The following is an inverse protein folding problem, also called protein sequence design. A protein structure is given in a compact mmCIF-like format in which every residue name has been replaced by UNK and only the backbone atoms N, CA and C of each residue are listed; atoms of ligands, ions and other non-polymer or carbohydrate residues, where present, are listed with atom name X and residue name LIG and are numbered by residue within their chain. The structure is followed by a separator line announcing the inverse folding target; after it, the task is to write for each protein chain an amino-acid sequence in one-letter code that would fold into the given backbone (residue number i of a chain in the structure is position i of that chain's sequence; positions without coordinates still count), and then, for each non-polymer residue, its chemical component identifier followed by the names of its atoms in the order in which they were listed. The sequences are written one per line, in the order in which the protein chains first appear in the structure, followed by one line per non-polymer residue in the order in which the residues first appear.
data_IF_516055240269
#
_entry.id   IF_516055240269
#
_cell.length_a   1.000
_cell.length_b   1.000
_cell.length_c   1.000
_cell.angle_alpha   90.00
_cell.angle_beta   90.00
_cell.angle_gamma   90.00
#
_symmetry.space_group_name_H-M   'P 1'
#
loop_
_entity.id
_entity.type
_entity.pdbx_description
1 polymer ?
#
# COMPACT_ATOMS: atom_id res chain seq x y z
N UNK A 1 3.55 12.76 1.75
CA UNK A 1 3.19 13.30 0.95
C UNK A 1 1.54 14.31 1.26
N UNK A 2 1.26 15.25 1.81
CA UNK A 2 -0.23 15.41 1.64
C UNK A 2 -0.85 15.73 0.97
N UNK A 3 -1.46 14.41 0.85
CA UNK A 3 -2.95 14.54 -0.38
C UNK A 3 -4.05 15.47 -0.04
N UNK A 4 -4.06 16.63 -1.37
CA UNK A 4 -5.01 18.00 -0.87
C UNK A 4 -6.30 17.00 -0.73
N UNK A 5 -7.06 17.85 0.32
CA UNK A 5 -8.52 17.16 0.50
C UNK A 5 -9.78 16.93 -0.70
N UNK A 6 -10.50 16.25 -0.22
CA UNK A 6 -11.28 16.02 -1.84
C UNK A 6 -12.24 17.61 -2.42
N UNK A 7 -12.11 17.58 -3.67
CA UNK A 7 -12.86 18.53 -4.03
C UNK A 7 -13.57 18.06 -4.69
N UNK A 8 -15.34 18.98 -4.38
CA UNK A 8 -16.28 18.53 -4.60
C UNK A 8 -16.38 19.80 -6.09
N UNK A 9 -17.25 19.26 -6.99
CA UNK A 9 -17.72 20.17 -7.74
C UNK A 9 -18.70 19.83 -8.64
N UNK A 10 -19.25 20.82 -8.22
CA UNK A 10 -21.43 20.54 -8.60
C UNK A 10 -21.20 21.33 -10.27
N UNK A 11 -21.84 20.74 -11.08
CA UNK A 11 -21.91 21.39 -12.55
C UNK A 11 -23.16 21.66 -13.28
N UNK A 12 -24.31 21.21 -11.88
CA UNK A 12 -25.69 21.85 -12.32
C UNK A 12 -26.27 22.13 -11.18
N UNK A 13 -25.65 23.10 -10.36
CA UNK A 13 -26.01 23.85 -9.38
C UNK A 13 -25.94 22.95 -7.47
N UNK A 14 -26.67 23.64 -6.56
CA UNK A 14 -26.83 23.05 -5.30
C UNK A 14 -28.55 23.54 -4.97
N UNK A 15 -28.77 22.05 -4.15
CA UNK A 15 -29.89 22.31 -3.52
C UNK A 15 -29.85 22.84 -1.87
N UNK A 16 -30.45 23.91 -1.21
CA UNK A 16 -31.67 24.11 -1.85
C UNK A 16 -31.62 25.89 -2.44
N UNK A 17 -30.55 26.69 -2.51
CA UNK A 17 -30.42 28.01 -2.26
C UNK A 17 -29.37 28.31 -3.53
N UNK A 18 -28.86 27.93 -4.94
CA UNK A 18 -28.42 28.66 -6.11
C UNK A 18 -29.03 28.39 -7.49
N UNK A 19 -29.81 29.26 -7.81
CA UNK A 19 -30.20 29.23 -8.93
C UNK A 19 -29.10 30.04 -10.42
N UNK A 20 -28.95 29.76 -10.66
CA UNK A 20 -29.53 28.35 -12.11
C UNK A 20 -29.05 26.50 -11.80
N UNK A 21 -30.45 26.06 -11.90
CA UNK A 21 -30.33 24.70 -11.98
C UNK A 21 -30.07 24.12 -13.73
N UNK A 22 -29.29 23.65 -14.24
CA UNK A 22 -28.98 23.37 -15.61
C UNK A 22 -29.53 21.96 -15.64
N UNK A 23 -30.63 22.00 -16.59
CA UNK A 23 -31.63 20.89 -16.82
C UNK A 23 -32.29 21.15 -18.24
N UNK A 24 -32.41 22.24 -18.81
CA UNK A 24 -33.58 22.42 -19.66
C UNK A 24 -32.50 22.37 -21.38
N UNK A 25 -32.99 21.81 -22.03
CA UNK A 25 -32.54 22.10 -23.53
C UNK A 25 -31.41 23.12 -23.70
N UNK A 26 -31.96 24.32 -23.39
CA UNK A 26 -31.33 25.90 -23.73
C UNK A 26 -29.97 25.93 -22.80
N UNK A 27 -30.39 26.07 -21.47
CA UNK A 27 -29.47 25.57 -20.49
C UNK A 27 -28.16 24.68 -21.42
N UNK A 28 -28.08 23.32 -21.67
CA UNK A 28 -27.41 22.46 -22.18
C UNK A 28 -26.54 23.29 -23.31
N UNK A 29 -27.44 23.79 -24.14
CA UNK A 29 -27.11 24.81 -25.56
C UNK A 29 -26.38 25.39 -25.06
N UNK A 30 -26.59 26.49 -23.92
CA UNK A 30 -26.08 27.44 -23.27
C UNK A 30 -24.97 27.25 -22.30
N UNK A 31 -24.45 26.30 -21.98
CA UNK A 31 -23.70 25.87 -21.06
C UNK A 31 -22.14 26.37 -20.99
N UNK A 32 -21.70 25.72 -22.43
CA UNK A 32 -20.42 25.95 -22.63
C UNK A 32 -19.78 27.47 -23.03
N UNK A 33 -20.81 28.42 -23.14
CA UNK A 33 -20.78 29.60 -23.09
C UNK A 33 -21.04 30.26 -21.57
N UNK A 34 -21.77 30.42 -21.07
CA UNK A 34 -22.30 30.72 -19.60
C UNK A 34 -21.53 29.83 -18.35
N UNK A 35 -21.06 28.80 -18.63
CA UNK A 35 -20.09 28.39 -17.84
C UNK A 35 -18.72 28.08 -17.80
N UNK A 36 -18.12 28.69 -19.25
CA UNK A 36 -16.83 27.99 -19.68
C UNK A 36 -15.94 27.70 -18.51
N UNK A 37 -15.81 28.27 -17.05
CA UNK A 37 -14.60 28.22 -16.32
C UNK A 37 -14.91 26.95 -15.59
N UNK A 38 -16.61 25.82 -15.60
CA UNK A 38 -16.28 25.00 -15.23
C UNK A 38 -16.21 23.81 -16.34
N UNK A 39 -16.45 24.24 -18.06
CA UNK A 39 -16.23 23.43 -19.03
C UNK A 39 -14.63 23.41 -18.83
N UNK A 40 -13.86 23.93 -18.74
CA UNK A 40 -12.33 24.52 -18.82
C UNK A 40 -11.80 23.76 -17.35
N UNK A 41 -12.83 23.63 -16.19
CA UNK A 41 -12.18 22.74 -14.85
C UNK A 41 -12.28 21.57 -15.33
N UNK A 42 -13.48 20.95 -15.99
CA UNK A 42 -13.64 19.42 -16.39
C UNK A 42 -12.91 19.11 -17.74
N UNK A 43 -12.76 20.04 -18.16
CA UNK A 43 -11.69 19.38 -19.66
C UNK A 43 -9.91 18.84 -18.88
N UNK A 44 -9.83 20.39 -17.61
CA UNK A 44 -8.48 20.23 -17.35
C UNK A 44 -8.38 18.70 -16.75
N UNK A 45 -9.62 18.40 -15.80
CA UNK A 45 -9.69 17.04 -14.99
C UNK A 45 -9.17 16.08 -15.71
N UNK A 46 -10.29 16.13 -16.96
CA UNK A 46 -10.01 14.57 -17.69
C UNK A 46 -8.63 14.70 -18.64
N UNK A 47 -8.17 15.68 -18.75
CA UNK A 47 -6.96 16.01 -19.39
C UNK A 47 -5.48 15.28 -18.64
N UNK A 48 -5.68 16.10 -17.13
CA UNK A 48 -4.55 15.27 -16.10
C UNK A 48 -5.06 14.56 -15.70
N UNK A 49 -6.14 13.84 -15.42
CA UNK A 49 -6.08 12.39 -14.38
C UNK A 49 -7.40 11.52 -14.92
N UNK A 50 -7.20 10.11 -14.63
CA UNK A 50 -8.04 8.79 -14.68
C UNK A 50 -9.64 9.51 -14.24
N UNK A 51 -10.95 9.93 -15.01
CA UNK A 51 -12.03 10.01 -14.15
C UNK A 51 -12.92 8.26 -14.11
N UNK A 52 -13.25 8.47 -13.50
CA UNK A 52 -14.66 7.36 -13.01
C UNK A 52 -15.79 8.32 -12.98
N UNK A 53 -16.73 7.88 -13.82
CA UNK A 53 -18.25 8.51 -13.61
C UNK A 53 -19.01 7.23 -13.39
N UNK A 54 -20.07 7.38 -12.35
CA UNK A 54 -21.06 6.63 -11.87
C UNK A 54 -22.13 7.23 -11.44
N UNK A 55 -23.12 6.11 -11.80
CA UNK A 55 -24.74 6.38 -11.84
C UNK A 55 -24.67 7.70 -12.73
N UNK A 56 -23.82 7.86 -13.59
CA UNK A 56 -24.14 8.33 -14.86
C UNK A 56 -24.12 7.61 -16.48
N UNK A 57 -25.41 7.98 -17.20
CA UNK A 57 -26.09 7.06 -18.56
C UNK A 57 -24.66 7.23 -19.51
N UNK A 58 -23.68 8.69 -19.07
CA UNK A 58 -23.21 9.19 -20.39
C UNK A 58 -23.87 10.14 -21.65
N UNK A 59 -25.18 10.06 -21.67
CA UNK A 59 -26.30 10.30 -23.07
C UNK A 59 -26.07 12.24 -23.05
N UNK A 60 -25.61 12.42 -21.95
CA UNK A 60 -25.29 13.95 -21.87
C UNK A 60 -24.73 14.71 -22.90
N UNK A 61 -25.41 15.32 -23.79
CA UNK A 61 -24.16 16.18 -25.11
C UNK A 61 -23.17 16.39 -24.76
N UNK A 62 -22.87 17.52 -23.68
CA UNK A 62 -22.29 18.25 -22.85
C UNK A 62 -21.15 17.02 -22.55
N UNK A 63 -21.36 15.93 -21.92
CA UNK A 63 -20.11 15.25 -21.86
C UNK A 63 -19.48 14.45 -23.37
N UNK A 64 -20.16 14.25 -24.37
CA UNK A 64 -19.79 13.56 -25.27
C UNK A 64 -19.12 14.58 -26.29
N UNK A 65 -19.47 15.95 -25.76
CA UNK A 65 -18.50 17.17 -26.34
C UNK A 65 -17.12 17.26 -25.95
N UNK A 66 -17.22 17.12 -24.81
CA UNK A 66 -15.72 17.16 -23.74
C UNK A 66 -15.29 16.47 -23.76
N UNK A 67 -15.55 14.96 -23.69
CA UNK A 67 -14.82 13.67 -23.79
C UNK A 67 -14.22 13.81 -25.71
N UNK A 68 -15.25 13.79 -26.69
CA UNK A 68 -14.49 14.02 -28.18
C UNK A 68 -13.72 14.91 -28.21
N UNK A 69 -13.77 15.96 -27.96
CA UNK A 69 -12.74 17.35 -27.94
C UNK A 69 -11.15 17.07 -27.04
N UNK A 70 -11.38 16.39 -25.75
CA UNK A 70 -9.85 15.70 -25.11
C UNK A 70 -9.34 14.59 -25.71
N UNK A 71 -9.83 13.98 -26.43
CA UNK A 71 -9.71 13.05 -27.34
C UNK A 71 -8.64 13.44 -29.04
N UNK A 72 -9.01 14.65 -29.41
CA UNK A 72 -9.07 15.11 -30.41
C UNK A 72 -8.06 16.12 -30.69
N UNK A 73 -7.56 16.61 -28.92
CA UNK A 73 -6.49 17.15 -28.73
C UNK A 73 -5.12 16.15 -27.81
N UNK A 74 -5.20 15.12 -27.57
CA UNK A 74 -4.41 14.58 -26.44
C UNK A 74 -4.46 13.17 -27.43
N UNK A 75 -4.84 12.90 -28.59
CA UNK A 75 -4.79 11.39 -28.88
C UNK A 75 -4.53 10.23 -28.19
N UNK A 76 -3.82 9.47 -28.45
CA UNK A 76 -3.31 8.43 -27.63
C UNK A 76 -2.62 8.47 -26.22
N UNK A 77 -2.26 9.95 -26.07
CA UNK A 77 -2.00 10.36 -24.86
C UNK A 77 -3.15 10.73 -23.93
N UNK A 78 -4.10 10.92 -24.31
CA UNK A 78 -5.64 10.99 -23.22
C UNK A 78 -5.61 10.28 -22.46
N UNK A 79 -5.69 10.44 -20.97
CA UNK A 79 -6.14 9.65 -19.95
C UNK A 79 -7.67 8.93 -20.32
N UNK A 80 -7.57 7.66 -19.99
CA UNK A 80 -9.06 7.10 -19.96
C UNK A 80 -9.87 7.49 -18.86
N UNK A 81 -11.41 7.72 -19.57
CA UNK A 81 -12.80 7.72 -18.90
C UNK A 81 -13.82 6.52 -18.81
N UNK A 82 -13.65 6.20 -16.85
CA UNK A 82 -14.45 5.05 -17.02
C UNK A 82 -15.76 4.97 -16.82
N UNK A 83 -16.80 4.71 -17.70
CA UNK A 83 -18.13 4.73 -17.27
C UNK A 83 -18.41 3.87 -16.78
N UNK A 84 -18.79 3.46 -15.14
CA UNK A 84 -19.88 2.44 -14.71
C UNK A 84 -20.93 2.78 -13.99
N UNK A 85 -21.64 1.89 -14.29
CA UNK A 85 -23.08 1.46 -13.82
C UNK A 85 -23.93 0.60 -14.45
N UNK A 86 -25.22 0.54 -14.17
CA UNK A 86 -26.35 -0.33 -15.14
C UNK A 86 -26.68 0.48 -16.35
N UNK A 87 -25.77 -0.16 -17.47
CA UNK A 87 -26.02 0.83 -18.61
C UNK A 87 -26.51 -0.29 -19.63
N UNK A 88 -26.35 -1.31 -19.74
CA UNK A 88 -27.44 -2.00 -20.63
C UNK A 88 -27.02 -1.75 -22.19
N UNK A 89 -25.77 -1.16 -22.11
CA UNK A 89 -25.07 -0.72 -23.51
C UNK A 89 -25.51 -1.67 -24.90
N UNK A 90 -26.21 -1.47 -25.57
CA UNK A 90 -26.00 -1.94 -27.29
C UNK A 90 -24.36 -2.24 -27.61
N UNK A 91 -24.30 -3.48 -28.50
CA UNK A 91 -22.58 -2.89 -29.16
C UNK A 91 -22.67 -1.35 -30.08
N UNK A 92 -23.64 -1.00 -30.87
CA UNK A 92 -23.18 0.31 -31.71
C UNK A 92 -23.18 1.35 -30.07
N UNK A 93 -23.69 1.81 -28.99
CA UNK A 93 -23.38 2.41 -28.31
C UNK A 93 -21.82 2.20 -27.27
N UNK A 94 -21.61 1.20 -27.46
CA UNK A 94 -20.67 0.41 -27.07
C UNK A 94 -19.26 1.44 -27.64
N UNK A 95 -19.34 1.20 -29.26
CA UNK A 95 -18.21 1.47 -29.82
C UNK A 95 -18.23 2.53 -30.30
N UNK A 96 -19.30 3.67 -30.15
CA UNK A 96 -19.25 5.25 -30.07
C UNK A 96 -18.65 5.58 -28.52
N UNK A 97 -19.03 5.10 -27.58
CA UNK A 97 -18.19 5.16 -26.15
C UNK A 97 -16.68 4.92 -26.31
N UNK A 98 -16.43 3.60 -26.62
CA UNK A 98 -14.54 3.23 -26.86
C UNK A 98 -14.21 4.41 -27.77
N UNK A 99 -14.83 4.79 -28.71
CA UNK A 99 -14.32 5.67 -29.98
C UNK A 99 -13.98 7.15 -29.76
N UNK A 100 -14.90 7.34 -28.01
CA UNK A 100 -14.21 8.40 -27.55
C UNK A 100 -13.24 8.18 -26.47
N UNK A 101 -12.34 7.73 -26.13
CA UNK A 101 -11.49 6.82 -25.58
C UNK A 101 -12.06 6.94 -23.99
N UNK A 102 -13.63 6.96 -24.28
CA UNK A 102 -14.26 5.85 -22.88
C UNK A 102 -14.84 4.61 -22.73
N UNK A 103 -14.49 4.05 -21.63
CA UNK A 103 -14.39 2.60 -20.79
C UNK A 103 -15.65 2.74 -20.60
N UNK A 104 -16.69 1.69 -21.55
CA UNK A 104 -17.80 1.45 -20.71
C UNK A 104 -17.54 0.27 -19.99
N UNK A 105 -17.56 0.08 -17.99
CA UNK A 105 -17.59 -0.54 -17.25
C UNK A 105 -19.64 -1.24 -17.04
N UNK A 106 -20.20 -1.87 -17.77
CA UNK A 106 -21.40 -2.19 -17.92
C UNK A 106 -21.75 -3.40 -17.01
N UNK A 107 -22.35 -3.17 -15.75
CA UNK A 107 -22.88 -3.79 -14.58
C UNK A 107 -23.99 -5.07 -14.73
N UNK A 108 -24.54 -4.24 -16.45
CA UNK A 108 -25.88 -5.30 -16.42
C UNK A 108 -25.32 -6.72 -17.14
N UNK A 109 -24.05 -6.79 -17.32
CA UNK A 109 -23.62 -8.50 -17.82
C UNK A 109 -22.84 -8.88 -16.10
N UNK A 110 -23.23 -8.53 -15.16
CA UNK A 110 -22.77 -9.16 -13.84
C UNK A 110 -23.33 -10.77 -14.01
N UNK A 111 -22.58 -11.57 -13.09
CA UNK A 111 -23.07 -12.76 -13.28
C UNK A 111 -24.37 -13.19 -12.32
N UNK A 112 -24.61 -12.48 -11.47
CA UNK A 112 -25.61 -12.56 -10.47
C UNK A 112 -26.88 -11.10 -11.14
N UNK A 113 -26.41 -10.76 -12.01
CA UNK A 113 -27.34 -9.56 -12.64
C UNK A 113 -29.23 -9.55 -12.85
N UNK A 114 -29.18 -10.98 -12.96
CA UNK A 114 -30.32 -11.62 -13.44
C UNK A 114 -31.31 -12.07 -12.22
N UNK A 115 -30.76 -12.34 -11.14
CA UNK A 115 -30.99 -12.63 -9.56
C UNK A 115 -31.29 -11.10 -9.20
N UNK A 116 -31.13 -9.67 -9.37
CA UNK A 116 -31.67 -8.74 -8.93
C UNK A 116 -32.88 -7.84 -9.61
N UNK A 117 -33.21 -7.66 -8.45
CA UNK A 117 -34.81 -6.61 -8.43
C UNK A 117 -34.21 -5.29 -9.45
N UNK A 118 -35.53 -5.64 -10.29
CA UNK A 118 -35.71 -4.43 -11.25
C UNK A 118 -35.33 -2.53 -10.86
N UNK A 119 -36.05 -2.27 -10.00
CA UNK A 119 -35.79 -1.00 -9.42
C UNK A 119 -35.01 -1.52 -8.21
N UNK A 120 -33.33 -2.33 -7.86
CA UNK A 120 -32.75 -2.16 -7.43
C UNK A 120 -31.32 -2.33 -7.92
N UNK A 121 -31.47 -2.66 -8.99
CA UNK A 121 -30.12 -3.32 -10.22
C UNK A 121 -29.75 -1.56 -10.31
N UNK A 122 -29.56 -0.26 -9.83
CA UNK A 122 -28.97 0.60 -10.16
C UNK A 122 -28.17 0.77 -8.85
N UNK A 123 -28.74 0.42 -7.74
CA UNK A 123 -28.36 0.68 -6.10
C UNK A 123 -27.26 -0.50 -5.98
N UNK A 124 -27.91 -2.12 -6.45
CA UNK A 124 -26.74 -3.11 -6.73
C UNK A 124 -25.55 -2.87 -7.44
N UNK A 125 -25.53 -2.24 -8.74
CA UNK A 125 -24.42 -2.06 -9.57
C UNK A 125 -23.43 -1.30 -8.94
N UNK A 126 -24.24 -0.22 -7.71
CA UNK A 126 -23.22 1.58 -7.87
C UNK A 126 -22.94 0.66 -6.54
N UNK A 127 -23.15 -0.01 -5.82
CA UNK A 127 -22.69 -0.72 -4.35
C UNK A 127 -21.58 -2.21 -4.30
N UNK A 128 -22.12 -2.71 -5.82
CA UNK A 128 -20.77 -3.60 -6.10
C UNK A 128 -19.74 -2.96 -6.51
N UNK A 129 -19.38 -1.65 -7.22
CA UNK A 129 -18.80 -0.72 -8.09
C UNK A 129 -17.79 -0.27 -6.79
N UNK A 130 -18.76 0.33 -5.90
CA UNK A 130 -17.91 0.64 -4.29
C UNK A 130 -17.14 -0.25 -3.60
N UNK A 131 -18.00 -2.07 -3.80
CA UNK A 131 -16.91 -2.41 -2.57
C UNK A 131 -16.17 -2.98 -3.50
N UNK A 132 -15.84 -3.57 -4.31
CA UNK A 132 -15.06 -3.37 -5.65
C UNK A 132 -13.63 -2.55 -5.34
N UNK A 133 -14.30 -1.06 -5.50
CA UNK A 133 -12.82 -0.22 -5.21
C UNK A 133 -12.22 -0.35 -4.01
N UNK A 134 -13.38 -0.01 -2.77
CA UNK A 134 -12.97 -0.94 -1.53
C UNK A 134 -11.83 -2.16 -1.46
N UNK A 135 -12.43 -3.38 -2.08
CA UNK A 135 -11.70 -4.53 -1.74
C UNK A 135 -10.24 -4.27 -2.23
N UNK A 136 -10.73 -3.74 -3.78
CA UNK A 136 -9.32 -2.90 -5.12
C UNK A 136 -8.41 -2.16 -4.34
N UNK A 137 -8.57 -1.29 -2.96
CA UNK A 137 -7.51 -0.24 -2.74
C UNK A 137 -6.40 -0.94 -1.98
N UNK A 138 -5.19 -0.73 -2.93
CA UNK A 138 -3.72 -0.70 -2.74
C UNK A 138 -3.38 0.05 -1.07
N UNK A 139 -2.03 -1.03 -0.62
CA UNK A 139 -2.08 -0.49 0.74
C UNK A 139 -1.50 0.60 0.54
N UNK A 140 -1.38 1.21 1.45
CA UNK A 140 -1.17 2.93 1.69
C UNK A 140 0.51 2.20 2.64
N UNK A 141 1.59 2.74 1.96
CA UNK A 141 2.91 2.94 2.71
C UNK A 141 2.84 3.41 4.15
N UNK A 142 2.03 4.48 3.95
CA UNK A 142 1.75 5.09 5.72
C UNK A 142 1.33 4.26 6.93
N UNK A 143 0.92 3.35 6.49
CA UNK A 143 0.16 2.33 7.12
C UNK A 143 1.07 1.22 7.91
N UNK A 144 2.39 1.17 7.22
CA UNK A 144 3.24 0.40 7.74
C UNK A 144 3.76 0.58 9.06
N UNK A 145 4.68 -0.09 9.74
CA UNK A 145 3.97 -1.81 9.96
C UNK A 145 2.72 -2.16 10.32
N UNK A 146 2.18 -1.57 10.23
CA UNK A 146 -0.16 -2.28 10.51
C UNK A 146 -0.03 -2.99 9.72
N UNK A 147 -1.15 -3.84 9.78
CA UNK A 147 -1.48 -4.85 8.96
C UNK A 147 -2.55 -4.49 8.34
N UNK A 148 -2.84 -3.24 8.26
CA UNK A 148 -4.02 -1.88 8.23
C UNK A 148 -5.28 -3.24 7.58
N UNK A 149 -6.29 -2.99 8.82
CA UNK A 149 -7.66 -3.97 8.97
C UNK A 149 -8.64 -2.94 8.34
N UNK A 150 -8.69 -3.04 7.10
CA UNK A 150 -10.11 -2.75 6.49
C UNK A 150 -10.40 -3.85 7.51
N UNK A 151 -11.98 -3.32 7.66
CA UNK A 151 -12.69 -4.39 8.41
C UNK A 151 -13.26 -4.70 7.05
N UNK A 152 -13.54 -6.21 6.83
CA UNK A 152 -14.06 -6.75 5.67
C UNK A 152 -15.37 -6.33 5.79
N UNK A 153 -16.18 -5.19 5.37
CA UNK A 153 -17.36 -5.36 5.25
C UNK A 153 -18.12 -5.99 5.12
N UNK A 154 -19.09 -6.76 5.42
CA UNK A 154 -19.76 -8.04 4.98
C UNK A 154 -20.40 -7.49 3.61
N UNK A 155 -19.69 -8.53 2.84
CA UNK A 155 -20.78 -8.49 1.57
C UNK A 155 -21.45 -9.15 1.27
N UNK A 156 -23.11 -8.44 1.07
CA UNK A 156 -24.09 -9.38 0.78
C UNK A 156 -24.07 -10.58 -0.60
N UNK A 157 -24.59 -11.43 -0.18
CA UNK A 157 -24.23 -12.31 -1.48
C UNK A 157 -24.76 -12.75 -2.80
N UNK A 158 -25.78 -10.73 -3.33
CA UNK A 158 -26.33 -10.84 -4.02
C UNK A 158 -24.62 -9.88 -5.38
N UNK A 159 -24.23 -9.63 -4.24
CA UNK A 159 -22.92 -8.68 -4.74
C UNK A 159 -21.61 -8.97 -4.96
N UNK A 160 -21.74 -10.96 -5.10
CA UNK A 160 -20.55 -11.41 -5.52
C UNK A 160 -20.80 -12.01 -7.17
N UNK A 161 -19.79 -12.19 -7.91
CA UNK A 161 -18.26 -12.21 -6.99
C UNK A 161 -17.47 -10.70 -6.74
N UNK A 162 -16.59 -10.49 -5.73
CA UNK A 162 -16.04 -9.28 -5.58
C UNK A 162 -14.02 -9.89 -5.50
N UNK A 163 -13.67 -9.99 -6.58
CA UNK A 163 -12.02 -9.87 -6.25
C UNK A 163 -11.43 -9.46 -5.28
N UNK A 164 -10.71 -10.03 -4.48
CA UNK A 164 -10.02 -9.60 -3.52
C UNK A 164 -8.51 -9.29 -4.24
N UNK A 165 -8.06 -7.63 -3.87
CA UNK A 165 -7.00 -7.54 -4.54
C UNK A 165 -5.72 -8.26 -3.85
N UNK A 166 -4.97 -8.94 -3.81
CA UNK A 166 -3.78 -9.77 -3.21
C UNK A 166 -2.72 -9.24 -3.37
N UNK A 167 -2.60 -8.39 -1.75
CA UNK A 167 -1.58 -7.67 -1.51
C UNK A 167 -0.44 -7.71 -0.52
N UNK A 168 1.01 -7.80 -0.97
CA UNK A 168 1.72 -7.89 0.36
C UNK A 168 1.59 -6.91 1.29
N UNK A 169 0.84 -7.17 2.54
CA UNK A 169 0.69 -6.02 3.42
C UNK A 169 1.57 -6.63 4.72
N UNK A 170 1.92 -6.15 5.54
CA UNK A 170 2.81 -6.25 7.12
C UNK A 170 1.74 -7.55 7.04
N UNK A 171 2.35 -8.50 8.03
CA UNK A 171 1.93 -9.30 8.85
C UNK A 171 2.04 -8.94 10.39
N UNK A 172 1.22 -9.44 11.12
CA UNK A 172 1.26 -9.15 12.41
C UNK A 172 2.15 -10.11 13.36
N UNK A 173 3.01 -9.71 14.03
CA UNK A 173 4.18 -10.11 14.81
C UNK A 173 3.35 -10.27 16.99
N UNK A 174 2.67 -9.44 16.92
CA UNK A 174 1.91 -8.98 18.09
C UNK A 174 1.29 -10.39 19.06
N UNK A 175 1.57 -10.38 20.22
CA UNK A 175 1.52 -11.54 21.20
C UNK A 175 0.65 -11.35 22.20
N UNK A 176 -0.38 -9.54 21.81
CA UNK A 176 -1.12 -9.08 23.24
C UNK A 176 -1.74 -10.66 23.26
N UNK A 177 -2.14 -10.33 24.84
CA UNK A 177 -3.00 -11.70 25.24
C UNK A 177 -2.84 -13.10 25.12
N UNK A 178 -1.80 -13.69 24.20
CA UNK A 178 -1.22 -14.78 24.73
C UNK A 178 -0.52 -14.76 25.65
N UNK A 179 -0.54 -15.94 26.56
CA UNK A 179 0.47 -16.25 27.49
C UNK A 179 1.08 -17.62 27.55
N UNK A 180 1.40 -18.39 26.43
CA UNK A 180 1.93 -19.57 25.80
C UNK A 180 3.65 -19.14 25.76
N UNK A 181 3.94 -20.14 26.17
CA UNK A 181 5.51 -20.20 25.97
C UNK A 181 5.73 -19.51 24.91
N UNK A 182 6.83 -19.44 24.12
CA UNK A 182 7.23 -19.55 22.59
C UNK A 182 7.92 -20.78 22.26
N UNK A 183 7.15 -21.35 21.64
CA UNK A 183 8.11 -22.66 20.84
C UNK A 183 9.13 -22.06 20.12
N UNK A 184 10.11 -22.84 19.57
CA UNK A 184 11.01 -22.52 18.59
C UNK A 184 10.55 -22.36 17.01
N UNK A 185 9.64 -23.22 16.98
CA UNK A 185 9.30 -23.26 15.36
C UNK A 185 8.39 -21.88 15.31
N UNK A 186 7.10 -21.47 16.66
CA UNK A 186 6.67 -19.66 16.60
C UNK A 186 8.05 -18.72 16.43
N UNK A 187 8.68 -19.56 16.68
CA UNK A 187 9.80 -18.06 16.45
C UNK A 187 10.74 -18.16 15.49
N UNK A 188 10.81 -18.93 14.47
CA UNK A 188 10.97 -19.25 13.13
C UNK A 188 9.93 -18.49 12.11
N UNK A 189 8.61 -18.66 12.76
CA UNK A 189 7.27 -17.93 11.52
C UNK A 189 7.74 -16.89 12.26
N UNK A 190 7.84 -16.14 13.11
CA UNK A 190 8.24 -14.44 13.19
C UNK A 190 9.45 -13.81 12.69
N UNK A 191 10.69 -14.60 12.36
CA UNK A 191 11.73 -14.29 11.59
C UNK A 191 10.99 -14.17 9.69
N UNK A 192 10.36 -15.17 9.72
CA UNK A 192 9.75 -14.84 8.43
C UNK A 192 8.62 -13.96 8.35
N UNK A 193 8.33 -13.50 9.22
CA UNK A 193 7.11 -12.32 9.09
C UNK A 193 8.35 -10.73 9.19
N UNK A 194 9.15 -10.75 9.83
CA UNK A 194 10.09 -9.89 9.95
C UNK A 194 10.95 -9.39 8.73
N UNK A 195 11.23 -10.87 8.44
CA UNK A 195 11.64 -10.74 6.55
C UNK A 195 10.98 -9.86 5.93
N UNK A 196 9.83 -10.58 5.92
CA UNK A 196 8.66 -10.05 4.81
C UNK A 196 7.83 -8.73 4.85
N UNK A 197 8.02 -8.09 6.06
CA UNK A 197 7.98 -6.97 6.63
C UNK A 197 8.77 -5.98 6.44
N UNK A 198 10.05 -6.66 6.48
CA UNK A 198 11.27 -5.32 5.54
C UNK A 198 11.33 -5.53 4.20
N UNK A 199 10.70 -6.69 3.80
CA UNK A 199 10.61 -6.84 2.48
C UNK A 199 9.20 -5.94 1.09
N UNK A 200 8.64 -5.36 1.99
CA UNK A 200 7.97 -4.48 2.22
C UNK A 200 8.03 -2.81 2.98
N UNK A 201 8.67 -3.03 3.14
CA UNK A 201 9.17 -1.57 3.64
C UNK A 201 9.21 -0.45 3.02
N UNK A 202 8.21 0.96 3.15
CA UNK A 202 8.04 1.81 2.23
C UNK A 202 9.46 2.84 1.87
N UNK A 203 10.65 2.15 1.89
CA UNK A 203 12.23 2.80 1.79
C UNK A 203 11.94 4.06 2.31
N UNK A 204 11.23 4.42 3.38
CA UNK A 204 11.93 5.50 4.48
C UNK A 204 13.32 5.94 4.46
N UNK A 205 13.77 6.67 4.45
CA UNK A 205 15.14 7.02 4.99
C UNK A 205 15.43 7.25 6.18
N UNK A 206 14.24 7.58 7.60
CA UNK A 206 13.93 7.65 8.89
C UNK A 206 12.65 7.26 8.79
N UNK A 207 12.03 6.11 10.04
CA UNK A 207 11.45 5.75 10.08
C UNK A 207 10.24 7.01 10.66
N UNK A 208 9.01 7.49 10.26
CA UNK A 208 8.53 8.68 10.79
C UNK A 208 7.93 8.01 12.44
N UNK A 209 8.16 9.14 13.15
CA UNK A 209 7.74 9.11 14.76
C UNK A 209 6.78 8.59 15.49
N UNK A 210 5.60 8.67 14.43
CA UNK A 210 4.46 8.22 14.54
C UNK A 210 4.19 6.40 14.76
N UNK A 211 5.25 6.05 14.05
CA UNK A 211 5.30 4.44 14.62
C UNK A 211 5.92 4.24 15.22
N UNK A 212 6.86 4.48 16.36
CA UNK A 212 7.77 4.00 17.19
C UNK A 212 7.14 3.59 18.22
N UNK A 213 5.69 3.83 18.60
CA UNK A 213 5.42 3.09 19.83
C UNK A 213 5.23 2.07 19.60
N UNK A 214 4.60 1.35 18.36
CA UNK A 214 3.49 0.10 17.56
C UNK A 214 4.91 -0.54 17.78
N UNK A 215 6.20 -0.25 17.43
CA UNK A 215 7.20 -1.15 16.91
C UNK A 215 8.29 -1.56 18.32
N UNK A 216 8.32 -0.33 19.21
CA UNK A 216 8.80 -0.32 20.86
C UNK A 216 8.27 -1.71 21.37
N UNK A 217 7.20 -1.87 21.34
CA UNK A 217 6.16 -2.80 22.31
C UNK A 217 6.81 -4.16 21.36
N UNK A 218 6.66 -4.43 20.35
CA UNK A 218 7.00 -5.54 19.39
C UNK A 218 8.36 -5.55 19.71
N UNK A 219 9.74 -4.91 19.27
CA UNK A 219 11.29 -4.92 19.75
C UNK A 219 11.60 -5.32 21.18
N UNK A 220 10.93 -4.54 22.18
CA UNK A 220 11.40 -4.74 23.14
C UNK A 220 10.80 -6.45 23.86
N UNK A 221 9.95 -6.49 23.33
CA UNK A 221 9.46 -8.37 23.62
C UNK A 221 10.04 -8.91 23.01
N UNK A 222 10.51 -8.80 21.90
CA UNK A 222 11.26 -9.98 20.51
C UNK A 222 12.86 -10.36 21.14
N UNK A 223 13.22 -9.06 21.75
CA UNK A 223 14.98 -8.94 22.03
C UNK A 223 14.81 -9.73 23.45
N UNK A 224 14.24 -9.69 24.22
CA UNK A 224 13.89 -10.52 25.35
C UNK A 224 13.78 -12.08 24.99
N UNK A 225 13.37 -12.39 24.27
CA UNK A 225 12.63 -13.48 24.34
C UNK A 225 14.11 -14.44 23.37
N UNK A 226 14.58 -13.40 22.21
CA UNK A 226 16.11 -13.80 21.59
C UNK A 226 17.11 -13.95 22.78
N UNK A 227 16.99 -12.94 23.75
CA UNK A 227 18.10 -13.23 24.65
C UNK A 227 18.07 -14.40 25.54
N UNK A 228 16.54 -14.46 25.70
CA UNK A 228 16.59 -15.81 26.64
C UNK A 228 16.84 -17.11 25.72
N UNK A 229 16.38 -17.01 24.53
CA UNK A 229 16.54 -18.49 24.19
C UNK A 229 17.76 -18.34 23.03
N UNK A 230 18.51 -17.65 23.18
CA UNK A 230 20.04 -17.16 22.72
C UNK A 230 20.88 -18.36 22.15
N UNK A 231 20.86 -19.51 23.03
CA UNK A 231 22.15 -20.57 23.53
C UNK A 231 21.14 -21.83 22.62
N UNK A 232 19.72 -21.59 22.44
CA UNK A 232 18.84 -22.93 21.92
C UNK A 232 19.36 -22.49 20.35
N UNK A 233 19.50 -21.46 19.93
CA UNK A 233 19.02 -21.28 18.59
C UNK A 233 20.13 -21.44 17.36
N UNK A 234 20.17 -21.95 16.80
CA UNK A 234 20.94 -22.28 15.37
C UNK A 234 21.86 -20.82 14.91
N UNK A 235 22.75 -20.88 14.22
CA UNK A 235 23.68 -19.55 13.78
C UNK A 235 23.48 -19.03 12.90
N UNK A 236 22.39 -19.99 12.00
CA UNK A 236 21.73 -19.26 10.87
C UNK A 236 20.33 -18.19 11.58
N UNK A 237 19.65 -18.75 12.84
CA UNK A 237 18.17 -18.28 13.44
C UNK A 237 19.25 -17.14 13.86
N UNK A 238 20.28 -16.76 14.74
CA UNK A 238 21.09 -15.97 15.57
C UNK A 238 21.35 -14.95 14.27
N UNK A 239 21.77 -15.03 12.86
CA UNK A 239 21.99 -13.93 12.12
C UNK A 239 20.93 -13.19 11.64
N UNK A 240 19.32 -14.26 10.95
CA UNK A 240 18.59 -13.78 10.78
C UNK A 240 18.01 -12.82 11.87
N UNK A 241 17.70 -13.27 12.89
CA UNK A 241 17.02 -12.03 14.15
C UNK A 241 18.37 -11.06 14.20
N UNK A 242 19.20 -10.89 14.29
CA UNK A 242 20.20 -10.00 14.94
C UNK A 242 20.47 -8.61 13.43
N UNK A 243 19.87 -9.00 12.21
CA UNK A 243 19.95 -8.92 11.44
C UNK A 243 18.85 -7.81 10.92
N UNK A 244 17.42 -8.51 11.28
CA UNK A 244 16.15 -7.69 11.19
C UNK A 244 16.31 -6.59 12.29
N UNK A 245 16.45 -7.15 13.64
CA UNK A 245 16.67 -6.38 14.75
C UNK A 245 17.23 -4.96 14.65
N UNK A 246 18.52 -5.46 14.12
CA UNK A 246 19.69 -4.20 13.98
C UNK A 246 19.38 -3.35 12.82
N UNK A 247 18.55 -3.72 12.03
CA UNK A 247 17.99 -2.66 10.91
C UNK A 247 16.52 -2.06 11.50
N UNK A 248 16.06 -2.63 12.08
CA UNK A 248 14.47 -2.11 12.93
C UNK A 248 15.84 -1.11 13.94
N UNK A 249 16.25 -0.79 14.49
CA UNK A 249 16.82 0.28 15.61
C UNK A 249 17.58 0.93 14.33
N UNK A 250 18.01 0.40 13.22
CA UNK A 250 18.12 1.36 12.06
C UNK A 250 17.91 2.67 11.57
N UNK A 251 16.61 2.21 11.00
CA UNK A 251 15.13 2.84 10.25
C UNK A 251 15.22 3.96 11.39
N UNK A 252 15.13 3.29 12.38
CA UNK A 252 14.30 4.55 13.54
C UNK A 252 15.86 5.51 14.21
N UNK A 253 16.67 5.45 13.67
CA UNK A 253 17.95 6.12 14.29
C UNK A 253 18.10 6.51 15.62
N UNK A 254 17.86 4.92 16.27
CA UNK A 254 18.19 4.98 17.63
C UNK A 254 19.75 3.96 17.92
N UNK A 255 20.35 4.36 19.01
CA UNK A 255 21.36 3.49 19.18
C UNK A 255 21.00 1.89 19.55
N UNK A 256 22.02 1.40 19.18
CA UNK A 256 21.80 -0.20 19.55
C UNK A 256 21.85 -0.29 21.25
N UNK A 257 21.24 -1.25 21.56
CA UNK A 257 20.72 -1.57 22.87
C UNK A 257 22.23 -2.66 23.30
N UNK A 258 22.83 -2.21 24.13
CA UNK A 258 24.31 -2.68 24.61
C UNK A 258 24.11 -4.58 24.53
N UNK A 259 23.27 -5.04 25.08
CA UNK A 259 23.20 -6.63 24.62
C UNK A 259 23.14 -7.19 23.23
N UNK A 260 22.08 -6.55 22.80
CA UNK A 260 22.39 -7.01 21.03
C UNK A 260 23.54 -6.94 20.54
N UNK A 261 24.32 -5.46 20.63
CA UNK A 261 25.53 -5.35 20.64
C UNK A 261 26.50 -6.31 20.64
N UNK A 262 26.64 -6.54 21.72
CA UNK A 262 27.24 -7.52 22.20
C UNK A 262 27.30 -8.97 21.46
N UNK A 263 26.04 -9.02 21.83
CA UNK A 263 25.55 -10.38 20.77
C UNK A 263 26.00 -10.84 19.19
N UNK A 264 26.28 -9.01 18.47
CA UNK A 264 26.11 -9.15 17.16
C UNK A 264 27.70 -9.01 17.08
N UNK A 265 28.78 -8.63 17.79
CA UNK A 265 29.62 -8.50 17.95
C UNK A 265 30.22 -10.12 17.55
N UNK A 266 30.28 -10.84 19.18
CA UNK A 266 30.21 -12.04 19.10
C UNK A 266 30.10 -13.09 18.08
N UNK A 267 28.93 -12.55 17.74
CA UNK A 267 28.55 -13.36 16.49
C UNK A 267 29.37 -13.51 15.07
N UNK A 268 29.79 -11.98 15.01
CA UNK A 268 30.55 -11.44 13.59
C UNK A 268 31.75 -12.09 13.48
N UNK A 269 32.28 -12.38 14.32
CA UNK A 269 33.99 -13.02 14.98
C UNK A 269 33.23 -14.46 14.31
N UNK A 270 32.33 -15.20 14.49
CA UNK A 270 32.27 -16.97 13.46
C UNK A 270 32.17 -16.52 12.12
N UNK A 271 32.10 -15.52 11.22
CA UNK A 271 32.19 -15.24 9.67
C UNK A 271 33.29 -15.68 9.34
N UNK A 272 33.58 -16.14 8.49
CA UNK A 272 34.82 -16.51 7.79
C UNK A 272 34.36 -16.15 6.46
N UNK A 273 35.22 -14.79 5.75
CA UNK A 273 34.98 -14.01 4.46
C UNK A 273 35.65 -15.14 3.30
N UNK A 274 36.54 -15.77 3.56
CA UNK A 274 37.55 -16.16 2.63
C UNK A 274 36.62 -17.50 2.41
N UNK A 275 36.45 -18.70 3.73
CA UNK A 275 35.71 -19.69 3.25
C UNK A 275 34.20 -19.80 3.03
N UNK A 276 34.05 -18.59 3.14
CA UNK A 276 31.78 -18.18 2.86
C UNK A 276 31.56 -19.35 4.36
N UNK A 277 31.97 -19.11 5.65
CA UNK A 277 31.17 -19.92 6.33
C UNK A 277 30.90 -19.53 7.58
N UNK A 278 29.68 -19.64 8.45
CA UNK A 278 29.47 -19.37 9.56
C UNK A 278 29.70 -20.38 10.32
N UNK A 279 30.84 -20.48 11.43
CA UNK A 279 30.98 -21.32 12.45
C UNK A 279 31.58 -22.72 11.60
N UNK A 280 32.41 -22.60 10.38
CA UNK A 280 33.17 -23.99 9.52
C UNK A 280 31.88 -24.38 8.73
N UNK A 281 30.63 -24.12 8.98
CA UNK A 281 29.58 -24.41 7.71
C UNK A 281 29.40 -23.64 6.59
N UNK A 282 29.47 -24.03 5.70
CA UNK A 282 29.48 -23.47 4.45
C UNK A 282 27.98 -23.11 4.26
N UNK A 283 27.68 -21.29 3.59
CA UNK A 283 26.83 -20.93 3.42
C UNK A 283 27.14 -19.91 1.42
N UNK A 284 27.87 -21.02 0.85
CA UNK A 284 27.90 -20.52 -0.52
C UNK A 284 26.86 -19.83 -1.49
N UNK A 285 25.54 -20.51 -1.11
CA UNK A 285 24.17 -20.19 -1.55
C UNK A 285 23.26 -18.92 -1.42
N UNK A 286 24.25 -18.59 0.26
CA UNK A 286 23.22 -17.37 0.58
C UNK A 286 24.10 -16.22 1.07
N UNK A 287 25.55 -16.27 0.65
CA UNK A 287 26.60 -15.50 1.06
C UNK A 287 26.50 -13.83 0.49
N UNK A 288 25.82 -13.72 -0.56
CA UNK A 288 25.46 -12.28 -0.63
C UNK A 288 24.73 -11.90 0.15
N UNK A 289 24.00 -12.25 0.61
CA UNK A 289 22.43 -11.92 1.55
C UNK A 289 23.76 -11.43 3.17
N UNK A 290 24.61 -12.71 3.12
CA UNK A 290 25.47 -13.01 4.78
C UNK A 290 25.99 -11.49 4.51
N UNK A 291 26.87 -11.79 3.54
CA UNK A 291 27.69 -10.32 3.44
C UNK A 291 27.01 -8.94 4.01
N UNK A 292 26.08 -9.04 2.71
CA UNK A 292 25.67 -7.48 3.10
C UNK A 292 24.76 -6.98 4.51
N UNK A 293 24.32 -8.21 4.84
CA UNK A 293 23.68 -8.51 6.42
C UNK A 293 25.11 -7.76 7.38
N UNK A 294 26.44 -8.16 7.07
CA UNK A 294 27.39 -8.20 8.00
C UNK A 294 27.43 -6.77 7.56
N UNK A 295 27.95 -6.31 6.88
CA UNK A 295 28.82 -5.14 6.28
C UNK A 295 27.25 -3.92 7.18
N UNK A 296 26.08 -4.11 6.74
CA UNK A 296 25.65 -3.35 7.42
C UNK A 296 25.06 -3.35 8.64
N UNK A 297 25.00 -4.59 9.45
CA UNK A 297 25.02 -5.02 10.73
C UNK A 297 26.43 -4.31 11.52
N UNK A 298 27.50 -4.63 11.24
CA UNK A 298 28.97 -4.32 11.40
C UNK A 298 28.85 -2.25 11.56
N UNK A 299 28.48 -1.69 10.18
CA UNK A 299 28.54 -0.52 10.16
C UNK A 299 27.74 0.01 11.58
N UNK A 300 26.49 -0.11 11.54
CA UNK A 300 25.53 0.53 12.14
C UNK A 300 26.29 0.28 13.67
N UNK A 301 26.68 -1.06 14.08
CA UNK A 301 27.32 -1.20 15.63
C UNK A 301 28.60 -0.38 16.11
N UNK A 302 29.35 0.17 14.84
CA UNK A 302 30.37 0.73 14.85
C UNK A 302 29.66 2.27 15.13
N UNK A 303 28.49 2.76 14.34
CA UNK A 303 27.98 3.68 14.64
C UNK A 303 27.28 4.36 16.09
N UNK A 304 27.02 3.40 16.33
CA UNK A 304 26.51 2.79 17.46
C UNK A 304 27.40 3.29 18.58
N UNK A 305 28.79 2.65 18.97
CA UNK A 305 29.93 3.07 19.51
C UNK A 305 30.38 4.63 19.61
N UNK A 306 30.35 5.08 18.45
CA UNK A 306 30.56 6.50 17.85
C UNK A 306 29.75 7.58 18.60
N UNK A 307 28.12 6.92 18.82
CA UNK A 307 27.10 7.96 19.08
C UNK A 307 27.46 7.90 21.05
N UNK A 308 27.79 7.12 21.37
CA UNK A 308 28.31 6.40 22.88
C UNK A 308 29.32 7.47 23.18
N UNK A 309 30.67 8.23 22.56
CA UNK A 309 31.98 8.67 22.57
C UNK A 309 32.47 7.42 23.56
N UNK A 310 32.42 6.53 23.22
CA UNK A 310 33.16 5.22 23.55
C UNK A 310 34.32 4.93 22.32
N UNK A 311 35.64 5.70 22.66
CA UNK A 311 36.69 5.73 21.61
C UNK A 311 37.15 4.29 21.47
N UNK A 312 37.59 3.85 22.85
CA UNK A 312 37.99 2.09 22.31
C UNK A 312 37.41 1.15 21.73
N UNK A 313 36.38 1.39 22.38
CA UNK A 313 34.63 0.17 21.21
C UNK A 313 34.91 0.62 20.01
N UNK A 314 35.00 1.48 19.51
CA UNK A 314 34.96 2.41 18.22
C UNK A 314 36.06 1.79 17.42
N UNK A 315 37.44 2.16 18.03
CA UNK A 315 38.48 1.71 17.18
C UNK A 315 38.71 0.28 17.42
N UNK A 316 38.36 -0.48 18.59
CA UNK A 316 38.87 -1.74 18.47
C UNK A 316 38.02 -2.45 17.34
N UNK A 317 36.71 -2.37 16.91
CA UNK A 317 35.50 -2.57 15.88
C UNK A 317 35.69 -2.14 14.73
N UNK A 318 36.95 -0.99 14.44
CA UNK A 318 37.31 -0.67 12.91
C UNK A 318 38.53 -1.20 12.59
N UNK A 319 38.88 -2.16 13.61
CA UNK A 319 40.18 -3.21 13.12
C UNK A 319 40.44 -4.13 12.86
N UNK A 320 38.79 -5.10 13.62
CA UNK A 320 38.33 -6.39 13.56
C UNK A 320 37.36 -6.77 12.56
#
# INVERSE_FOLDING_TARGET
SCTPSPRIIKLHGTVPSHIPFIFTEEDYRTYPKKFAPFVNTVQQIMMESTVLLLGFSGDDPNFLQWSGWVRDNLGDSAPKIYLAGWLGLSPHRRRMLENNNVVPIDIANHPKAHEWPEHLRHQYATEWIIKTLQYGQSYKSKYWPSTHNYTDSVINDYLYPIEKNIQNTPKSDSRIGLSDPISLEKFREILEIWEHNRSIYPDWIVLPIEKHPILDLSIQYWENEFLFKYDDLSDDEKFKFLTEIIWLYQIKLVPLPQEIDKKWCTFAKKINFTEKTINGVSKTSEWSKIQLGYINNSLYSLTTSRLALDDEAFNNKLLD
#
